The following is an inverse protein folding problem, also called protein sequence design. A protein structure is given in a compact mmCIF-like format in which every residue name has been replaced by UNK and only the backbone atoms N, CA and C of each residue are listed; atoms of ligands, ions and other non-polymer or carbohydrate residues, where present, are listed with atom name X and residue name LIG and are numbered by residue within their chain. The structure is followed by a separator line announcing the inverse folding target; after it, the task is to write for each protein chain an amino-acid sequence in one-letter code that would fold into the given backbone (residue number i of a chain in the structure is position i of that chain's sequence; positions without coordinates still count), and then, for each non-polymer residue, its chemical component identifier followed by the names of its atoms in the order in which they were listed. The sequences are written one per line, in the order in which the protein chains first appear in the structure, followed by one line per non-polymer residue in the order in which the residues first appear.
data_IF_254882671219
#
_entry.id   IF_254882671219
#
_cell.length_a   1.000
_cell.length_b   1.000
_cell.length_c   1.000
_cell.angle_alpha   90.00
_cell.angle_beta   90.00
_cell.angle_gamma   90.00
#
_symmetry.space_group_name_H-M   'P 1'
#
loop_
_entity.id
_entity.type
_entity.pdbx_description
1 polymer ?
#
# COMPACT_ATOMS: atom_id res chain seq x y z
N UNK A 1 -13.49 -3.18 6.97
CA UNK A 1 -13.02 -3.03 7.83
C UNK A 1 -14.10 -2.23 8.49
N UNK A 2 -14.06 -2.06 9.66
CA UNK A 2 -14.74 -1.23 10.49
C UNK A 2 -14.32 0.12 11.39
N UNK A 3 -15.01 0.82 11.83
CA UNK A 3 -14.54 2.30 12.27
C UNK A 3 -15.38 2.10 14.16
N UNK A 4 -14.40 1.49 15.44
CA UNK A 4 -15.04 2.15 16.42
C UNK A 4 -14.77 3.23 16.93
N UNK A 5 -15.88 4.29 17.37
CA UNK A 5 -16.02 5.16 17.78
C UNK A 5 -16.16 4.80 19.41
N UNK A 6 -15.33 6.00 20.28
CA UNK A 6 -15.55 5.93 21.68
C UNK A 6 -15.32 7.11 22.43
N UNK A 7 -16.53 7.71 22.67
CA UNK A 7 -16.47 9.34 23.15
C UNK A 7 -16.15 8.79 25.02
N UNK A 8 -15.17 9.92 25.16
CA UNK A 8 -15.42 10.12 27.10
C UNK A 8 -15.71 11.30 26.99
N UNK A 9 -16.33 11.76 28.72
CA UNK A 9 -16.28 12.42 29.03
C UNK A 9 -15.49 12.38 30.35
N UNK A 10 -13.80 12.91 30.67
CA UNK A 10 -12.87 13.08 31.52
C UNK A 10 -12.97 13.84 32.33
N UNK A 11 -13.20 13.67 33.97
CA UNK A 11 -12.88 14.77 34.95
C UNK A 11 -11.97 15.77 34.92
N UNK A 12 -12.03 16.56 35.18
CA UNK A 12 -10.92 17.48 35.52
C UNK A 12 -9.96 16.96 36.48
N UNK A 13 -8.71 17.66 35.82
CA UNK A 13 -7.18 16.80 36.65
C UNK A 13 -7.25 15.57 36.20
N UNK A 14 -8.05 14.27 35.46
CA UNK A 14 -7.43 13.34 34.85
C UNK A 14 -6.66 13.09 33.74
N UNK A 15 -7.50 14.42 32.80
CA UNK A 15 -6.21 14.21 31.75
C UNK A 15 -5.26 13.66 31.05
N UNK A 16 -4.26 14.26 31.97
CA UNK A 16 -2.83 13.65 32.07
C UNK A 16 -2.77 12.34 32.06
N UNK A 17 -3.47 11.83 33.38
CA UNK A 17 -3.02 10.45 33.54
C UNK A 17 -4.03 9.20 32.48
N UNK A 18 -4.74 10.13 31.56
CA UNK A 18 -5.92 9.25 30.57
C UNK A 18 -5.05 9.25 29.20
N UNK A 19 -4.45 10.15 29.23
CA UNK A 19 -4.01 9.84 28.19
C UNK A 19 -2.73 9.11 27.99
N UNK A 20 -2.44 8.85 28.92
CA UNK A 20 -0.92 7.83 29.93
C UNK A 20 -1.28 6.93 29.91
N UNK A 21 -2.74 6.47 30.17
CA UNK A 21 -2.88 4.90 30.50
C UNK A 21 -3.65 4.57 28.93
N UNK A 22 -4.15 5.82 28.07
CA UNK A 22 -3.94 5.11 26.37
C UNK A 22 -2.63 4.98 25.53
N UNK A 23 -1.60 5.57 25.94
CA UNK A 23 -0.21 5.67 25.41
C UNK A 23 0.20 4.28 25.83
N UNK A 24 -0.03 3.60 27.49
CA UNK A 24 0.12 2.06 27.62
C UNK A 24 -0.54 0.81 26.64
N UNK A 25 -1.72 1.38 26.59
CA UNK A 25 -2.82 0.62 26.09
C UNK A 25 -2.74 0.12 24.68
N UNK A 26 -1.84 1.28 24.01
CA UNK A 26 -1.71 1.53 22.52
C UNK A 26 -0.76 0.43 22.37
N UNK A 27 0.19 -0.21 23.02
CA UNK A 27 0.85 -1.52 22.69
C UNK A 27 0.28 -3.09 23.02
N UNK A 28 -0.63 -3.07 23.46
CA UNK A 28 -1.80 -4.30 23.20
C UNK A 28 -2.80 -4.17 21.76
N UNK A 29 -3.04 -2.75 21.81
CA UNK A 29 -3.56 -2.72 20.24
C UNK A 29 -2.69 -2.76 19.06
N UNK A 30 -1.16 -2.56 18.73
CA UNK A 30 -0.50 -2.71 17.83
C UNK A 30 0.03 -3.96 17.65
N UNK A 31 -0.10 -4.52 19.22
CA UNK A 31 0.30 -6.27 18.83
C UNK A 31 -1.02 -6.81 18.00
N UNK A 32 -2.11 -6.26 18.04
CA UNK A 32 -2.98 -6.79 17.76
C UNK A 32 -3.15 -7.42 15.96
N UNK A 33 -3.08 -8.54 15.09
CA UNK A 33 -3.42 -8.36 13.84
C UNK A 33 -4.80 -7.89 13.27
N UNK A 34 -5.29 -7.76 14.43
CA UNK A 34 -7.20 -7.42 13.89
C UNK A 34 -7.17 -5.77 13.97
N UNK A 35 -6.12 -5.20 14.86
CA UNK A 35 -6.04 -3.62 14.78
C UNK A 35 -5.14 -2.95 14.01
N UNK A 36 -5.93 -2.25 13.32
CA UNK A 36 -5.16 -1.61 11.76
C UNK A 36 -4.79 -0.46 11.86
N UNK A 37 -5.34 0.50 12.68
CA UNK A 37 -5.00 2.02 13.16
C UNK A 37 -5.28 2.35 14.18
N UNK A 38 -5.32 3.11 15.04
CA UNK A 38 -6.14 4.04 16.42
C UNK A 38 -5.36 5.30 16.60
N UNK A 39 -6.64 6.22 17.01
CA UNK A 39 -6.38 7.89 17.65
C UNK A 39 -6.93 8.09 18.49
N UNK A 40 -6.02 8.62 19.52
CA UNK A 40 -6.97 9.41 20.45
C UNK A 40 -7.07 11.26 20.22
N UNK A 41 -8.15 11.75 20.05
CA UNK A 41 -8.04 12.75 20.04
C UNK A 41 -8.96 13.39 21.73
N UNK A 42 -8.41 14.84 21.78
CA UNK A 42 -8.67 15.56 22.50
C UNK A 42 -9.82 16.91 22.34
N UNK A 43 -10.72 16.94 22.66
CA UNK A 43 -11.77 18.23 22.24
C UNK A 43 -11.03 19.20 22.55
N UNK A 44 -10.56 20.21 21.71
CA UNK A 44 -9.99 21.56 21.74
C UNK A 44 -11.36 22.84 22.61
N UNK A 45 -12.42 22.53 22.22
CA UNK A 45 -13.63 23.48 22.83
C UNK A 45 -13.82 23.66 24.04
N UNK A 46 -14.00 21.67 24.22
CA UNK A 46 -14.01 21.34 26.17
C UNK A 46 -13.27 20.13 26.21
N UNK A 47 -11.80 20.61 27.36
CA UNK A 47 -10.57 19.63 27.24
C UNK A 47 -11.18 18.62 28.08
N UNK A 48 -12.50 18.26 28.68
CA UNK A 48 -12.11 16.87 29.06
C UNK A 48 -13.20 15.82 28.02
N UNK A 49 -13.56 16.31 26.95
CA UNK A 49 -13.87 15.21 25.99
C UNK A 49 -12.97 14.73 25.25
N UNK A 50 -13.14 13.55 25.09
CA UNK A 50 -12.16 12.57 23.69
C UNK A 50 -12.65 11.95 23.23
N UNK A 51 -12.40 11.59 21.92
CA UNK A 51 -12.86 10.67 21.01
C UNK A 51 -11.59 9.44 21.05
N UNK A 52 -11.59 8.47 21.04
CA UNK A 52 -10.79 7.43 20.56
C UNK A 52 -11.54 6.87 19.25
N UNK A 53 -10.78 6.62 17.96
CA UNK A 53 -10.94 5.75 17.16
C UNK A 53 -9.78 4.31 16.61
N UNK A 54 -11.12 3.75 16.32
CA UNK A 54 -9.86 2.51 16.33
C UNK A 54 -10.33 1.74 14.93
N UNK A 55 -9.55 1.09 14.18
CA UNK A 55 -9.72 0.85 12.93
C UNK A 55 -9.55 -0.50 12.91
N UNK A 56 -10.68 -1.56 12.52
CA UNK A 56 -10.56 -2.94 13.05
C UNK A 56 -10.78 -3.65 11.21
N UNK A 57 -10.43 -5.11 11.30
CA UNK A 57 -10.31 -5.79 10.04
C UNK A 57 -11.94 -5.91 9.83
N UNK A 58 -12.51 -5.99 10.67
CA UNK A 58 -13.89 -6.29 10.51
C UNK A 58 -14.85 -6.15 12.30
N UNK A 59 -15.80 -5.84 12.22
CA UNK A 59 -16.87 -6.22 13.87
C UNK A 59 -16.27 -7.43 14.51
N UNK A 60 -16.56 -8.44 14.04
CA UNK A 60 -15.98 -9.87 14.08
C UNK A 60 -14.68 -10.18 14.59
N UNK A 61 -14.17 -9.68 14.39
CA UNK A 61 -12.11 -9.67 14.26
C UNK A 61 -12.28 -8.97 15.89
N UNK A 62 -12.87 -7.28 15.79
CA UNK A 62 -12.36 -7.07 17.00
C UNK A 62 -13.22 -7.87 18.10
N UNK A 63 -14.53 -8.17 17.73
CA UNK A 63 -15.43 -8.82 18.87
C UNK A 63 -15.00 -10.35 19.61
N UNK A 64 -15.03 -10.98 18.36
CA UNK A 64 -14.32 -12.29 18.89
C UNK A 64 -12.46 -12.61 18.96
N UNK A 65 -11.87 -11.84 18.19
CA UNK A 65 -10.97 -11.60 17.89
C UNK A 65 -10.20 -11.03 19.37
N UNK A 66 -9.90 -10.08 18.68
CA UNK A 66 -9.49 -9.08 20.04
C UNK A 66 -10.04 -9.17 21.30
N UNK A 67 -11.04 -8.83 21.72
CA UNK A 67 -11.53 -9.03 22.91
C UNK A 67 -11.69 -10.57 23.93
N UNK A 68 -11.63 -11.58 22.73
CA UNK A 68 -11.16 -12.94 23.18
C UNK A 68 -9.97 -12.94 23.83
N UNK A 69 -9.29 -12.02 23.40
CA UNK A 69 -7.06 -12.38 23.18
C UNK A 69 -6.94 -12.01 24.22
N UNK A 70 -5.61 -12.09 25.04
CA UNK A 70 -4.29 -12.32 25.92
C UNK A 70 -4.21 -10.50 25.91
N UNK A 71 -4.26 -9.32 24.72
CA UNK A 71 -4.10 -8.52 24.21
C UNK A 71 -5.12 -7.44 24.99
N UNK A 72 -6.32 -7.76 24.81
CA UNK A 72 -7.51 -7.49 25.68
C UNK A 72 -7.63 -7.26 26.88
N UNK A 73 -6.61 -8.87 27.37
CA UNK A 73 -6.58 -8.52 29.01
C UNK A 73 -5.31 -7.11 29.47
N UNK A 74 -4.25 -6.91 28.83
CA UNK A 74 -3.66 -6.15 29.14
C UNK A 74 -3.97 -4.81 28.65
N UNK A 75 -4.87 -4.61 27.63
CA UNK A 75 -5.30 -3.36 27.17
C UNK A 75 -6.38 -3.13 28.06
N UNK A 76 -7.69 -3.58 28.57
CA UNK A 76 -8.48 -3.09 29.98
C UNK A 76 -7.96 -3.54 31.09
N UNK A 77 -6.70 -3.66 31.54
CA UNK A 77 -6.32 -3.55 32.36
C UNK A 77 -5.67 -1.85 32.89
N UNK A 78 -5.41 -1.47 31.53
CA UNK A 78 -4.35 0.20 31.20
C UNK A 78 -5.81 1.24 31.83
N UNK A 79 -7.04 0.52 30.88
CA UNK A 79 -8.02 1.84 30.45
C UNK A 79 -9.43 1.56 31.46
N UNK A 80 -9.35 0.41 32.27
CA UNK A 80 -10.40 0.07 33.47
C UNK A 80 -11.38 1.02 34.45
N UNK A 81 -10.02 2.31 34.61
CA UNK A 81 -10.53 3.57 35.74
C UNK A 81 -11.45 4.26 34.93
N UNK A 82 -11.23 4.15 33.54
CA UNK A 82 -12.33 5.11 32.75
C UNK A 82 -13.14 4.55 32.25
N UNK A 83 -13.62 3.21 32.02
CA UNK A 83 -14.77 2.72 31.47
C UNK A 83 -16.02 2.92 31.90
N UNK A 84 -16.24 3.89 33.20
CA UNK A 84 -17.70 4.64 33.64
C UNK A 84 -17.29 5.70 32.73
N UNK A 85 -16.35 6.67 32.33
CA UNK A 85 -16.21 8.29 31.79
C UNK A 85 -16.75 7.75 30.32
N UNK A 86 -17.30 6.56 29.83
CA UNK A 86 -17.77 6.22 28.15
C UNK A 86 -19.06 6.75 27.79
N UNK A 87 -19.03 7.82 27.19
CA UNK A 87 -20.44 7.95 26.74
C UNK A 87 -20.97 7.62 25.41
N UNK A 88 -19.77 6.90 24.55
CA UNK A 88 -20.72 6.09 23.49
C UNK A 88 -19.19 5.30 22.81
N UNK A 89 -19.86 4.09 22.67
CA UNK A 89 -18.72 2.98 22.17
C UNK A 89 -19.66 2.08 21.36
N UNK A 90 -19.46 3.04 20.13
CA UNK A 90 -19.97 1.99 18.85
C UNK A 90 -19.06 1.49 17.48
N UNK A 91 -19.81 0.62 17.17
CA UNK A 91 -19.05 0.70 15.25
C UNK A 91 -19.86 1.08 14.27
N UNK A 92 -18.92 1.49 13.24
CA UNK A 92 -19.35 2.70 12.21
C UNK A 92 -18.91 1.82 11.03
N UNK A 93 -19.75 1.58 9.76
CA UNK A 93 -18.97 1.62 8.17
C UNK A 93 -18.76 3.05 7.44
N UNK A 94 -17.60 2.74 6.82
CA UNK A 94 -16.86 4.15 6.60
C UNK A 94 -17.85 3.95 5.45
N UNK A 95 -18.44 5.74 5.13
CA UNK A 95 -19.30 5.61 3.78
C UNK A 95 -18.37 6.09 2.53
N UNK A 96 -18.69 5.97 1.72
CA UNK A 96 -17.93 6.95 0.42
C UNK A 96 -17.75 8.39 0.30
N UNK A 97 -18.28 9.03 1.22
CA UNK A 97 -17.68 10.41 1.65
C UNK A 97 -17.05 10.40 2.68
N UNK A 98 -15.49 10.58 2.39
CA UNK A 98 -13.83 10.53 2.38
C UNK A 98 -13.41 11.73 2.16
N UNK A 99 -12.50 12.42 2.91
CA UNK A 99 -11.45 13.20 2.14
C UNK A 99 -10.31 12.17 1.87
N UNK A 100 -9.61 13.01 0.72
CA UNK A 100 -8.31 12.04 0.14
C UNK A 100 -7.33 12.17 1.34
N UNK A 101 -7.99 10.27 1.76
CA UNK A 101 -6.41 10.11 2.77
C UNK A 101 -5.58 10.02 2.08
N UNK A 102 -4.28 10.87 2.46
CA UNK A 102 -3.13 10.94 2.44
C UNK A 102 -3.21 11.28 0.85
N UNK A 103 -1.53 11.20 0.15
CA UNK A 103 -1.46 11.52 -1.41
C UNK A 103 -2.40 11.15 -2.44
N UNK A 104 -2.64 10.94 -3.60
CA UNK A 104 -3.17 9.90 -4.48
C UNK A 104 -1.92 8.26 -4.83
N UNK A 105 -2.87 7.83 -5.12
CA UNK A 105 -1.71 6.70 -5.39
C UNK A 105 -0.62 6.74 -6.71
N UNK A 106 0.21 5.82 -6.51
CA UNK A 106 1.20 6.20 -7.68
C UNK A 106 0.08 5.92 -8.94
N UNK A 107 -0.72 5.09 -9.25
CA UNK A 107 -1.22 4.79 -9.98
C UNK A 107 -2.19 6.11 -10.67
N UNK A 108 -2.46 6.72 -9.99
CA UNK A 108 -3.66 7.65 -9.95
C UNK A 108 -2.74 8.96 -10.40
N UNK A 109 -1.68 9.04 -10.05
CA UNK A 109 -0.39 9.86 -10.06
C UNK A 109 -0.17 9.79 -11.37
N UNK A 110 0.36 8.78 -11.83
CA UNK A 110 1.40 8.15 -13.11
C UNK A 110 -0.20 8.74 -14.29
N UNK A 111 -1.46 8.99 -14.06
CA UNK A 111 -2.38 9.10 -14.98
C UNK A 111 -3.52 7.94 -15.06
N UNK A 112 -3.46 7.00 -14.74
CA UNK A 112 -4.25 5.53 -14.63
C UNK A 112 -3.19 4.87 -15.49
N UNK A 113 -4.42 3.78 -16.04
CA UNK A 113 -4.27 2.79 -16.64
C UNK A 113 -3.77 3.09 -18.48
N UNK A 114 -4.89 3.75 -19.06
CA UNK A 114 -3.82 4.98 -20.13
C UNK A 114 -2.38 4.91 -20.11
N UNK A 115 -2.33 5.72 -18.84
CA UNK A 115 -0.72 6.26 -18.89
C UNK A 115 0.19 5.11 -18.81
N UNK A 116 -0.16 4.25 -18.23
CA UNK A 116 0.68 3.18 -17.96
C UNK A 116 0.81 2.15 -19.09
N UNK A 117 -0.23 1.86 -20.09
CA UNK A 117 -0.65 1.64 -21.54
C UNK A 117 0.58 2.02 -22.37
N UNK A 118 0.55 3.58 -22.28
CA UNK A 118 1.27 4.42 -23.07
C UNK A 118 2.72 3.74 -22.94
N UNK A 119 3.04 4.16 -22.08
CA UNK A 119 4.70 3.69 -20.85
C UNK A 119 4.98 1.88 -21.65
N UNK A 120 4.58 0.64 -21.70
CA UNK A 120 4.29 -0.01 -22.02
C UNK A 120 5.06 -0.22 -22.85
N UNK A 121 3.82 0.17 -24.23
CA UNK A 121 3.50 0.00 -25.68
C UNK A 121 4.99 1.19 -26.15
N UNK A 122 5.11 1.78 -25.44
CA UNK A 122 6.72 2.92 -26.11
C UNK A 122 7.98 2.07 -25.33
N UNK A 123 8.14 1.56 -24.61
CA UNK A 123 9.20 0.48 -23.91
C UNK A 123 8.98 -0.89 -24.99
N UNK A 124 8.29 -1.89 -24.80
CA UNK A 124 8.20 -3.03 -25.61
C UNK A 124 8.34 -2.54 -27.41
N UNK A 125 8.35 -1.66 -27.94
CA UNK A 125 8.82 -1.24 -28.77
C UNK A 125 9.93 -0.78 -29.02
N UNK A 126 10.42 -0.02 -27.87
CA UNK A 126 12.55 -0.26 -27.76
C UNK A 126 12.90 -1.38 -27.38
N UNK A 127 12.80 -2.25 -27.01
CA UNK A 127 13.09 -3.05 -26.46
C UNK A 127 13.42 -4.17 -27.50
N UNK A 128 12.62 -4.56 -28.27
CA UNK A 128 12.66 -5.19 -29.85
C UNK A 128 13.29 -4.82 -30.72
N UNK A 129 14.06 -3.75 -29.98
CA UNK A 129 14.82 -2.70 -30.97
C UNK A 129 16.75 -2.55 -30.56
N UNK A 130 16.29 -3.32 -29.25
CA UNK A 130 17.87 -3.28 -28.32
C UNK A 130 18.62 -4.85 -28.31
N UNK A 131 19.39 -4.83 -29.16
CA UNK A 131 20.39 -5.89 -29.46
C UNK A 131 20.61 -6.79 -28.06
N UNK A 132 20.36 -6.42 -27.07
CA UNK A 132 20.57 -7.08 -25.77
C UNK A 132 19.66 -8.20 -25.30
N UNK A 133 18.18 -7.00 -25.20
CA UNK A 133 16.88 -7.66 -24.85
C UNK A 133 15.95 -8.08 -25.96
N UNK A 134 16.22 -8.09 -27.01
CA UNK A 134 15.58 -8.22 -28.00
C UNK A 134 15.06 -9.95 -28.00
N UNK A 135 16.82 -10.69 -28.01
CA UNK A 135 16.47 -11.96 -28.25
C UNK A 135 15.82 -12.55 -26.69
N UNK A 136 15.45 -11.92 -25.51
CA UNK A 136 14.76 -12.22 -24.44
C UNK A 136 12.85 -12.31 -24.73
N UNK A 137 12.95 -10.76 -25.38
CA UNK A 137 11.48 -10.44 -25.79
C UNK A 137 11.46 -10.91 -27.28
N UNK A 138 11.71 -11.59 -27.84
CA UNK A 138 11.44 -12.18 -29.24
C UNK A 138 10.84 -12.95 -29.18
N UNK A 139 9.24 -12.97 -29.94
CA UNK A 139 7.98 -14.03 -29.57
C UNK A 139 7.16 -13.90 -28.88
N UNK A 140 6.86 -12.63 -28.14
CA UNK A 140 6.44 -12.26 -26.91
C UNK A 140 5.05 -12.28 -27.64
N UNK A 141 4.12 -12.56 -26.58
CA UNK A 141 2.46 -12.48 -26.86
C UNK A 141 2.57 -10.69 -27.14
N UNK A 142 1.79 -10.42 -28.41
CA UNK A 142 1.21 -9.17 -28.65
C UNK A 142 0.75 -8.08 -27.47
N UNK A 143 -0.48 -9.39 -26.32
CA UNK A 143 -1.14 -8.28 -25.50
C UNK A 143 0.12 -8.22 -24.56
N UNK A 144 0.98 -8.62 -24.28
CA UNK A 144 2.34 -8.61 -22.78
C UNK A 144 2.30 -7.12 -22.65
N UNK A 145 2.61 -6.15 -23.41
CA UNK A 145 2.67 -4.36 -22.98
C UNK A 145 1.23 -4.36 -22.30
N UNK A 146 0.04 -4.57 -22.31
CA UNK A 146 -1.33 -4.73 -21.79
C UNK A 146 -1.03 -5.39 -20.64
N UNK A 147 -1.04 -6.71 -20.48
CA UNK A 147 -0.73 -7.48 -19.29
C UNK A 147 0.28 -6.78 -18.21
N UNK A 148 1.47 -5.91 -18.67
CA UNK A 148 2.30 -5.64 -17.61
C UNK A 148 1.67 -4.40 -17.45
N UNK A 149 0.84 -3.44 -17.92
CA UNK A 149 0.31 -2.26 -17.89
C UNK A 149 -0.47 -2.62 -16.70
N UNK A 150 -1.43 -3.77 -16.26
CA UNK A 150 -2.28 -3.91 -15.71
C UNK A 150 -1.98 -4.73 -14.21
N UNK A 151 -0.39 -5.05 -14.39
CA UNK A 151 0.53 -5.53 -13.22
C UNK A 151 0.83 -4.29 -12.45
N UNK A 152 1.35 -3.33 -13.54
CA UNK A 152 2.28 -1.85 -13.06
C UNK A 152 1.26 -1.50 -11.98
N UNK A 153 0.09 -1.20 -12.52
CA UNK A 153 -1.45 -0.67 -12.40
C UNK A 153 -1.49 -1.22 -10.78
N UNK A 154 -1.79 -2.23 -11.17
CA UNK A 154 -2.14 -2.96 -9.38
C UNK A 154 -1.18 -2.90 -8.31
N UNK A 155 0.35 -2.58 -8.78
CA UNK A 155 0.99 -3.02 -7.74
C UNK A 155 1.12 -1.49 -7.47
N UNK A 156 0.77 -0.25 -8.01
CA UNK A 156 1.10 1.05 -7.75
C UNK A 156 -0.26 1.65 -6.81
N UNK A 157 -1.12 0.73 -6.85
CA UNK A 157 -2.50 1.07 -6.34
C UNK A 157 -3.90 1.20 -6.62
N UNK A 158 -3.82 0.92 -8.05
CA UNK A 158 -4.69 0.42 -8.98
C UNK A 158 -5.28 -0.79 -8.88
N UNK A 159 -6.87 -0.80 -9.80
CA UNK A 159 -7.94 -1.62 -9.11
C UNK A 159 -6.56 -3.12 -9.80
N UNK A 160 -7.42 -4.55 -9.05
CA UNK A 160 -6.94 -5.67 -9.22
C UNK A 160 -7.10 -6.13 -10.35
N UNK A 161 -6.91 -5.29 -11.81
CA UNK A 161 -7.10 -5.97 -13.46
C UNK A 161 -6.04 -7.25 -13.49
N UNK A 162 -4.91 -7.34 -12.99
CA UNK A 162 -3.93 -8.18 -13.73
C UNK A 162 -3.88 -9.53 -12.67
N UNK A 163 -4.37 -9.40 -11.41
CA UNK A 163 -4.64 -10.57 -10.11
C UNK A 163 -5.92 -10.90 -10.89
N UNK A 164 -7.06 -9.91 -11.48
CA UNK A 164 -8.35 -10.55 -11.12
C UNK A 164 -8.51 -11.87 -13.09
N UNK A 165 -7.55 -11.15 -13.48
CA UNK A 165 -7.55 -12.13 -14.79
C UNK A 165 -6.35 -13.10 -14.44
N UNK A 166 -5.36 -12.93 -14.01
CA UNK A 166 -3.91 -13.81 -14.93
C UNK A 166 -3.75 -14.29 -13.98
N UNK A 167 -4.12 -14.28 -12.33
CA UNK A 167 -4.20 -15.16 -11.27
C UNK A 167 -2.57 -14.29 -10.34
N UNK A 168 -2.33 -12.71 -10.32
CA UNK A 168 -1.71 -12.42 -9.28
C UNK A 168 0.12 -12.94 -9.66
N UNK A 169 1.14 -12.69 -8.35
CA UNK A 169 1.85 -12.82 -8.37
C UNK A 169 2.94 -14.28 -9.02
N UNK A 170 2.07 -15.17 -8.27
CA UNK A 170 2.45 -16.76 -8.70
C UNK A 170 2.43 -16.76 -10.29
N UNK A 171 1.62 -15.90 -10.77
CA UNK A 171 1.61 -16.04 -12.49
C UNK A 171 2.53 -15.65 -13.10
N UNK A 172 2.87 -14.13 -12.41
CA UNK A 172 4.40 -13.58 -12.83
C UNK A 172 5.25 -14.45 -12.71
N UNK A 173 6.15 -14.94 -11.43
CA UNK A 173 6.67 -15.40 -11.07
C UNK A 173 7.16 -16.63 -12.13
N UNK A 174 5.76 -17.23 -12.51
CA UNK A 174 6.05 -18.04 -13.40
C UNK A 174 6.44 -18.28 -14.64
N UNK A 175 6.15 -16.92 -15.28
CA UNK A 175 7.01 -16.52 -16.83
C UNK A 175 8.12 -16.43 -16.46
N UNK A 176 8.80 -15.87 -15.21
CA UNK A 176 10.29 -15.38 -14.98
C UNK A 176 11.01 -17.15 -15.09
N UNK A 177 10.39 -18.10 -14.50
CA UNK A 177 11.05 -19.21 -13.95
C UNK A 177 12.24 -19.65 -14.96
N UNK A 178 13.20 -19.75 -15.05
CA UNK A 178 14.00 -20.80 -16.00
C UNK A 178 14.64 -19.86 -16.98
N UNK A 179 14.09 -18.22 -17.33
CA UNK A 179 14.74 -17.54 -18.38
C UNK A 179 16.06 -17.00 -18.11
N UNK A 180 17.01 -17.21 -17.26
CA UNK A 180 18.60 -17.25 -16.93
C UNK A 180 18.79 -15.65 -17.32
N UNK A 181 17.77 -14.58 -16.39
CA UNK A 181 17.85 -13.01 -16.81
C UNK A 181 19.49 -13.18 -16.38
N UNK A 182 20.51 -12.13 -17.00
CA UNK A 182 21.30 -11.31 -16.90
C UNK A 182 21.35 -10.47 -15.68
N UNK A 183 22.33 -9.91 -15.18
CA UNK A 183 22.31 -7.92 -14.78
C UNK A 183 22.38 -7.27 -15.27
N UNK A 184 23.47 -7.56 -16.77
CA UNK A 184 23.54 -6.62 -17.95
C UNK A 184 21.89 -6.54 -18.31
N UNK A 185 21.20 -7.64 -18.98
CA UNK A 185 19.66 -7.60 -19.39
C UNK A 185 18.74 -6.57 -18.17
N UNK A 186 19.14 -6.86 -16.88
CA UNK A 186 18.26 -6.02 -15.92
C UNK A 186 18.35 -4.65 -15.88
N UNK A 187 19.92 -4.40 -15.93
CA UNK A 187 20.00 -2.83 -16.01
C UNK A 187 19.85 -2.11 -17.25
N UNK A 188 19.60 -2.93 -18.52
CA UNK A 188 19.31 -2.31 -19.96
C UNK A 188 17.88 -2.17 -19.63
N UNK A 189 17.34 -3.00 -18.98
CA UNK A 189 15.60 -3.33 -19.23
C UNK A 189 15.06 -2.13 -18.02
N UNK A 190 15.79 -1.66 -17.26
CA UNK A 190 15.49 -0.63 -16.26
C UNK A 190 15.59 0.50 -16.72
N UNK A 191 16.70 0.85 -17.38
CA UNK A 191 17.51 2.16 -18.34
C UNK A 191 16.23 2.28 -19.13
N UNK A 192 16.07 1.26 -20.46
CA UNK A 192 14.99 1.46 -21.33
C UNK A 192 13.35 1.88 -20.66
N UNK A 193 13.11 1.29 -19.63
CA UNK A 193 11.65 1.36 -18.79
C UNK A 193 11.84 3.05 -18.63
N UNK A 194 12.88 3.65 -17.82
CA UNK A 194 12.68 4.78 -17.40
C UNK A 194 13.05 5.98 -18.87
N UNK A 195 14.11 5.74 -19.38
CA UNK A 195 14.12 6.34 -21.01
C UNK A 195 11.87 6.74 -21.67
N UNK A 196 11.30 5.08 -21.50
CA UNK A 196 10.30 5.39 -21.89
C UNK A 196 9.21 6.14 -21.14
N UNK A 197 9.43 6.15 -19.90
CA UNK A 197 8.74 7.05 -18.89
C UNK A 197 8.61 8.19 -19.08
N UNK A 198 10.36 8.54 -19.50
CA UNK A 198 10.03 10.25 -20.79
C UNK A 198 9.21 10.35 -21.71
N UNK A 199 9.31 9.54 -22.58
CA UNK A 199 9.09 9.04 -23.93
C UNK A 199 7.30 9.70 -23.34
N UNK A 200 7.04 8.73 -22.92
CA UNK A 200 5.39 8.07 -22.34
C UNK A 200 4.37 9.58 -21.64
N UNK A 201 5.48 10.80 -21.18
CA UNK A 201 4.68 11.22 -20.31
C UNK A 201 4.15 11.30 -19.22
N UNK A 202 4.95 10.53 -18.53
CA UNK A 202 4.46 9.97 -17.23
C UNK A 202 5.23 11.20 -16.25
N UNK A 203 4.68 11.73 -15.36
CA UNK A 203 4.96 12.60 -13.91
C UNK A 203 6.67 12.51 -14.02
N UNK A 204 7.09 13.79 -14.09
CA UNK A 204 8.57 14.21 -13.99
C UNK A 204 8.85 14.53 -13.07
N UNK A 205 7.90 14.55 -11.15
CA UNK A 205 7.90 15.26 -10.24
C UNK A 205 9.27 14.26 -9.56
N UNK A 206 10.07 14.87 -8.61
CA UNK A 206 10.96 14.30 -8.03
C UNK A 206 10.72 13.16 -7.40
N UNK A 207 10.01 13.01 -6.45
CA UNK A 207 8.77 12.18 -5.73
C UNK A 207 8.10 10.66 -6.64
N UNK A 208 7.72 11.41 -7.95
CA UNK A 208 7.35 10.01 -8.64
C UNK A 208 7.83 9.26 -9.05
N UNK A 209 9.36 10.02 -9.80
CA UNK A 209 10.35 9.32 -10.42
C UNK A 209 11.30 8.81 -9.40
N UNK A 210 11.46 9.26 -8.04
CA UNK A 210 11.97 8.40 -6.95
C UNK A 210 11.33 7.26 -6.84
N UNK A 211 10.01 7.29 -6.43
CA UNK A 211 9.08 5.46 -5.92
C UNK A 211 9.18 4.97 -7.14
N UNK A 212 8.88 5.37 -8.53
CA UNK A 212 8.66 4.57 -9.66
C UNK A 212 10.23 4.03 -9.79
N UNK A 213 11.28 4.87 -10.28
CA UNK A 213 12.31 3.92 -9.87
C UNK A 213 13.16 3.46 -9.02
N UNK A 214 12.74 3.30 -7.82
CA UNK A 214 12.69 1.85 -6.44
C UNK A 214 12.16 0.92 -6.67
N UNK A 215 10.96 1.34 -7.14
CA UNK A 215 9.64 -0.04 -7.85
C UNK A 215 10.74 -0.92 -9.30
N UNK A 216 11.33 -0.40 -9.63
CA UNK A 216 12.11 -1.02 -10.88
C UNK A 216 13.16 -1.64 -10.69
N UNK A 217 14.20 -0.83 -10.02
CA UNK A 217 15.20 -1.87 -9.01
C UNK A 217 14.85 -2.98 -8.57
N UNK A 218 14.00 -2.69 -7.43
CA UNK A 218 13.10 -3.70 -6.56
C UNK A 218 12.74 -5.29 -7.60
N UNK A 219 11.45 -4.95 -8.59
CA UNK A 219 11.11 -5.39 -9.29
C UNK A 219 12.31 -6.45 -10.07
N UNK A 220 12.52 -5.25 -10.66
CA UNK A 220 13.67 -6.20 -11.89
C UNK A 220 14.83 -7.33 -10.77
N UNK A 221 15.33 -6.86 -10.21
CA UNK A 221 16.19 -7.87 -9.11
C UNK A 221 15.55 -9.38 -8.73
N UNK A 222 14.23 -9.22 -8.56
CA UNK A 222 13.25 -10.23 -8.23
C UNK A 222 13.20 -10.97 -9.10
N UNK A 223 13.14 -10.57 -10.59
CA UNK A 223 13.05 -11.52 -12.04
C UNK A 223 13.80 -11.92 -12.16
N UNK A 224 15.58 -11.97 -11.33
CA UNK A 224 16.76 -11.85 -11.82
C UNK A 224 16.73 -13.47 -11.04
N UNK A 225 16.64 -12.81 -9.78
CA UNK A 225 16.27 -14.26 -8.50
C UNK A 225 15.56 -15.39 -9.21
N UNK A 226 13.95 -14.75 -9.39
CA UNK A 226 13.34 -15.97 -10.16
C UNK A 226 13.52 -16.44 -11.11
N UNK A 227 14.33 -15.90 -12.40
CA UNK A 227 15.15 -16.61 -13.65
C UNK A 227 15.91 -17.93 -13.55
N UNK A 228 16.85 -17.73 -12.28
CA UNK A 228 17.61 -18.72 -12.07
C UNK A 228 17.13 -20.03 -12.26
N UNK A 229 18.34 -21.05 -13.01
CA UNK A 229 17.67 -22.29 -13.44
C UNK A 229 17.54 -23.14 -11.94
N UNK A 230 16.38 -23.32 -11.78
CA UNK A 230 16.30 -24.20 -10.94
C UNK A 230 15.61 -23.57 -9.44
N UNK A 231 14.99 -22.27 -9.58
CA UNK A 231 14.56 -21.74 -8.53
C UNK A 231 13.58 -22.15 -8.44
N UNK A 232 13.62 -22.58 -6.55
CA UNK A 232 12.65 -22.62 -5.62
C UNK A 232 11.65 -21.74 -5.38
N UNK A 233 10.76 -21.00 -5.62
CA UNK A 233 10.29 -19.76 -5.05
C UNK A 233 9.20 -20.24 -4.19
N UNK A 234 8.23 -19.63 -3.10
CA UNK A 234 7.33 -19.67 -2.35
C UNK A 234 6.36 -18.72 -3.21
N UNK A 235 5.25 -19.86 -3.81
CA UNK A 235 4.19 -19.86 -4.35
C UNK A 235 3.06 -18.99 -3.57
N UNK A 236 2.94 -18.33 -2.73
CA UNK A 236 1.89 -17.91 -2.10
C UNK A 236 2.32 -16.47 -1.50
N UNK A 237 3.29 -16.02 -1.95
CA UNK A 237 3.13 -14.11 -2.06
C UNK A 237 2.05 -13.49 -2.33
N UNK A 238 1.76 -12.80 -1.74
CA UNK A 238 0.80 -11.54 -2.05
C UNK A 238 1.44 -10.89 -3.37
N UNK A 239 0.51 -10.67 -3.93
CA UNK A 239 0.69 -9.02 -4.80
C UNK A 239 1.29 -8.58 -3.62
N UNK A 240 2.87 -7.58 -5.21
CA UNK A 240 3.22 -6.60 -3.98
C UNK A 240 2.64 -5.32 -4.40
N UNK A 241 2.73 -4.46 -3.02
CA UNK A 241 2.34 -3.16 -2.82
C UNK A 241 3.52 -2.21 -3.33
N UNK A 242 3.71 -1.03 -3.63
CA UNK A 242 4.37 0.01 -4.04
C UNK A 242 3.98 1.10 -4.24
N UNK A 243 4.04 2.31 -2.95
CA UNK A 243 3.75 3.48 -2.93
C UNK A 243 4.97 4.35 -2.47
N UNK A 244 4.63 5.39 -2.12
CA UNK A 244 5.58 6.62 -1.84
C UNK A 244 6.71 6.53 -1.17
N UNK A 245 7.93 6.62 -1.53
CA UNK A 245 8.89 7.14 -0.79
C UNK A 245 8.82 8.20 0.10
N UNK A 246 8.56 9.53 -0.26
CA UNK A 246 7.91 10.45 -0.10
C UNK A 246 7.08 11.05 -0.87
N UNK A 247 5.65 12.02 -0.07
CA UNK A 247 4.63 11.93 -0.48
C UNK A 247 4.89 13.16 -1.65
N UNK A 248 4.07 13.39 -2.42
CA UNK A 248 4.50 13.99 -3.43
C UNK A 248 3.85 15.80 -3.40
N UNK A 249 4.92 16.42 -3.24
CA UNK A 249 4.83 17.92 -3.05
C UNK A 249 3.67 18.43 -3.60
N UNK A 250 2.66 19.35 -2.53
CA UNK A 250 1.34 19.90 -3.32
C UNK A 250 2.19 21.23 -3.04
N UNK A 251 1.70 22.17 -4.41
CA UNK A 251 1.83 23.66 -4.17
C UNK A 251 0.90 24.10 -3.47
N UNK A 252 1.60 24.91 -2.11
CA UNK A 252 0.16 25.77 -1.73
C UNK A 252 -0.66 26.58 -2.30
N UNK A 253 -0.13 26.77 -3.70
CA UNK A 253 -0.96 28.29 -4.10
C UNK A 253 -1.97 27.42 -5.02
N UNK A 254 -1.76 25.91 -4.86
CA UNK A 254 -2.79 25.02 -5.84
C UNK A 254 -4.52 24.51 -5.09
N UNK A 255 -4.34 24.93 -4.00
CA UNK A 255 -5.77 24.69 -3.17
C UNK A 255 -6.30 26.03 -2.89
N UNK A 256 -6.93 27.10 -3.85
CA UNK A 256 -7.79 27.76 -3.72
C UNK A 256 -9.21 27.79 -4.53
#
# INVERSE_FOLDING_TARGET
MTIEYIRYRVGAGRAAAFEAAYARAATPLGESPHCVDYELARCVEDPGDYILRITWTSVNDHLEGFRGSPEFGRFLAEIREYVPDIQEMRHYEPTSVAGPAGPPTLYEWAGGRSALLRLTETFYRTVLEDELLEPVFRGMDPAHPRHVADWLGEVFGGPPAYSGHRGGHRHMIGRHLGRAITEQQRRRWVSLLLDAADEAGLPADPEFRAAFAGYLEWGSRLAVVFSRPGAEVDVEEPMPRWDWTMPPWKDPASGG
#
